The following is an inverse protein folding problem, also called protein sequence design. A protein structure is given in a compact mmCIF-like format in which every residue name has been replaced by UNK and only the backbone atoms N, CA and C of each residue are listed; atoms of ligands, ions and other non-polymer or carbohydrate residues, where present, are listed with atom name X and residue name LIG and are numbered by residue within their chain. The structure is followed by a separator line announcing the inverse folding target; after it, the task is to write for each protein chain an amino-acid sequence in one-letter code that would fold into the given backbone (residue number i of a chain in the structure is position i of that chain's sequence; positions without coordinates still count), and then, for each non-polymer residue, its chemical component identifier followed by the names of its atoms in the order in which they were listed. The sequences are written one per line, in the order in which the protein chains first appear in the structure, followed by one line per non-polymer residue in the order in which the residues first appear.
data_IF_266508820484
#
_entry.id   IF_266508820484
#
_cell.length_a   1.000
_cell.length_b   1.000
_cell.length_c   1.000
_cell.angle_alpha   90.00
_cell.angle_beta   90.00
_cell.angle_gamma   90.00
#
_symmetry.space_group_name_H-M   'P 1'
#
loop_
_entity.id
_entity.type
_entity.pdbx_description
1 polymer ?
#
# COMPACT_ATOMS: atom_id res chain seq x y z
N UNK A 1 2.83 -20.75 63.43
CA UNK A 1 2.71 -19.65 62.19
C UNK A 1 2.25 -20.30 61.29
N UNK A 2 1.61 -19.30 60.05
CA UNK A 2 1.08 -19.79 59.14
C UNK A 2 1.68 -20.28 58.08
N UNK A 3 1.61 -20.50 56.97
CA UNK A 3 1.40 -21.15 55.63
C UNK A 3 0.76 -19.95 54.85
N UNK A 4 1.37 -19.67 53.66
CA UNK A 4 0.91 -18.10 52.36
C UNK A 4 2.04 -17.76 51.91
N UNK A 5 2.53 -17.76 50.48
CA UNK A 5 1.47 -18.34 49.72
C UNK A 5 2.08 -17.34 48.34
N UNK A 6 1.73 -17.38 46.80
CA UNK A 6 2.35 -17.50 46.09
C UNK A 6 2.51 -16.36 45.32
N UNK A 7 3.18 -15.95 44.17
CA UNK A 7 2.73 -15.09 43.12
C UNK A 7 2.98 -13.17 43.29
N UNK A 8 3.93 -12.63 42.20
CA UNK A 8 3.32 -11.70 41.67
C UNK A 8 5.04 -10.92 40.99
N UNK A 9 4.51 -11.77 39.25
CA UNK A 9 5.36 -11.05 38.64
C UNK A 9 4.70 -10.83 37.68
N UNK A 10 4.10 -9.62 37.27
CA UNK A 10 3.34 -9.08 36.17
C UNK A 10 2.72 -8.03 36.26
N UNK A 11 3.28 -6.63 35.53
CA UNK A 11 2.95 -5.82 35.79
C UNK A 11 4.08 -5.16 34.83
N UNK A 12 4.17 -4.57 33.16
CA UNK A 12 3.74 -4.14 32.21
C UNK A 12 4.03 -4.33 30.52
N UNK A 13 2.96 -5.83 30.87
CA UNK A 13 2.29 -5.77 29.15
C UNK A 13 1.12 -4.41 29.17
N UNK A 14 1.67 -3.47 28.23
CA UNK A 14 0.98 -2.28 27.98
C UNK A 14 0.14 -2.79 26.49
N UNK A 15 -1.05 -3.51 26.69
CA UNK A 15 -1.75 -3.56 25.44
C UNK A 15 -1.50 -2.68 24.31
N UNK A 16 -0.69 -2.95 23.13
CA UNK A 16 -1.13 -2.55 22.17
C UNK A 16 -2.48 -3.15 21.57
N UNK A 17 -3.63 -2.27 21.26
CA UNK A 17 -4.39 -2.87 20.57
C UNK A 17 -3.51 -2.88 19.20
N UNK A 18 -4.04 -4.36 18.44
CA UNK A 18 -4.07 -5.17 17.76
C UNK A 18 -4.65 -4.20 16.66
N UNK A 19 -3.89 -2.70 15.33
CA UNK A 19 -4.59 -2.33 14.46
C UNK A 19 -4.40 -2.61 13.13
N UNK A 20 -5.76 -3.29 12.68
CA UNK A 20 -5.83 -3.92 11.83
C UNK A 20 -5.18 -2.75 10.46
N UNK A 21 -4.52 -3.77 9.54
CA UNK A 21 -3.44 -2.95 8.80
C UNK A 21 -4.64 -2.29 7.68
N UNK A 22 -4.23 -0.94 7.21
CA UNK A 22 -4.76 0.03 6.23
C UNK A 22 -4.05 -0.27 5.07
N UNK A 23 -4.68 -1.56 4.24
CA UNK A 23 -4.49 -1.79 2.75
C UNK A 23 -5.27 -0.84 1.67
N UNK A 24 -4.37 -0.64 0.74
CA UNK A 24 -5.00 0.15 -0.78
C UNK A 24 -3.92 -0.69 -1.87
N UNK A 25 -4.94 -0.96 -2.57
CA UNK A 25 -4.33 -1.78 -4.09
C UNK A 25 -4.08 -0.73 -4.62
N UNK A 26 -3.47 -1.11 -5.30
CA UNK A 26 -2.81 0.19 -6.32
C UNK A 26 -3.20 -0.55 -7.78
N UNK A 27 -3.97 -0.17 -9.07
CA UNK A 27 -4.31 -1.25 -9.85
C UNK A 27 -4.19 -0.07 -11.51
N UNK A 28 -3.56 -0.78 -12.52
CA UNK A 28 -3.51 0.18 -13.35
C UNK A 28 -2.92 -0.68 -14.43
N UNK A 29 -2.86 -0.54 -15.62
CA UNK A 29 -2.31 -1.41 -16.83
C UNK A 29 -0.58 -1.03 -17.12
N UNK A 30 0.51 -2.20 -17.47
CA UNK A 30 1.45 -1.28 -17.89
C UNK A 30 2.11 -0.29 -18.11
N UNK A 31 2.95 1.29 -17.99
CA UNK A 31 3.34 2.00 -17.99
C UNK A 31 1.99 3.32 -17.60
N UNK A 32 1.18 2.85 -16.59
CA UNK A 32 0.23 4.03 -16.30
C UNK A 32 0.77 5.23 -14.96
N UNK A 33 1.98 4.50 -14.83
CA UNK A 33 2.53 5.20 -13.46
C UNK A 33 2.77 5.38 -12.36
N UNK A 34 1.90 3.86 -11.98
CA UNK A 34 1.52 3.55 -10.21
C UNK A 34 3.27 3.87 -10.06
N UNK A 35 4.05 3.24 -10.12
CA UNK A 35 5.46 2.89 -9.17
C UNK A 35 5.83 4.61 -8.96
N UNK A 36 5.94 5.38 -9.90
CA UNK A 36 6.26 7.21 -9.61
C UNK A 36 5.64 7.65 -8.56
N UNK A 37 3.79 7.06 -8.69
CA UNK A 37 2.63 7.77 -7.97
C UNK A 37 2.87 7.12 -6.13
N UNK A 38 3.09 5.72 -6.37
CA UNK A 38 3.52 4.76 -5.10
C UNK A 38 4.48 5.25 -4.31
N UNK A 39 5.22 5.96 -4.67
CA UNK A 39 6.87 6.56 -4.35
C UNK A 39 6.07 7.86 -3.45
N UNK A 40 5.29 9.03 -4.57
CA UNK A 40 5.14 10.11 -4.12
C UNK A 40 3.94 9.97 -2.82
N UNK A 41 3.31 9.13 -2.95
CA UNK A 41 2.19 8.54 -1.45
C UNK A 41 3.28 7.99 -0.34
N UNK A 42 4.05 7.52 -0.55
CA UNK A 42 5.23 7.26 0.68
C UNK A 42 5.76 7.99 1.27
N UNK A 43 5.98 9.11 0.29
CA UNK A 43 6.68 10.71 0.92
C UNK A 43 5.50 10.93 1.49
N UNK A 44 4.54 11.43 1.37
CA UNK A 44 3.85 12.43 1.48
C UNK A 44 3.17 12.18 2.63
N UNK A 45 2.22 10.49 2.80
CA UNK A 45 1.16 10.33 3.64
C UNK A 45 1.76 9.06 4.66
N UNK A 46 2.79 8.30 4.66
CA UNK A 46 3.85 7.66 5.41
C UNK A 46 3.18 6.41 5.12
N UNK A 47 3.02 5.90 4.10
CA UNK A 47 2.75 4.73 3.48
C UNK A 47 3.46 3.76 3.14
N UNK A 48 3.76 2.34 3.43
CA UNK A 48 4.89 1.60 2.56
C UNK A 48 4.51 1.16 1.35
N UNK A 49 5.11 1.40 0.66
CA UNK A 49 4.68 0.26 -0.71
C UNK A 49 5.69 -0.62 -0.95
N UNK A 50 4.52 -1.87 -1.61
CA UNK A 50 4.81 -3.44 -1.56
C UNK A 50 4.07 -3.55 -2.93
N UNK A 51 5.19 -3.72 -3.91
CA UNK A 51 5.37 -3.85 -5.49
C UNK A 51 5.29 -5.71 -5.17
N UNK A 52 3.99 -6.49 -5.81
CA UNK A 52 4.57 -7.47 -5.83
C UNK A 52 5.67 -8.25 -6.75
N UNK A 53 5.28 -7.51 -8.12
CA UNK A 53 6.51 -7.49 -9.00
C UNK A 53 7.81 -7.85 -8.73
N UNK A 54 7.87 -6.81 -7.57
CA UNK A 54 9.05 -6.76 -6.99
C UNK A 54 9.88 -7.51 -5.89
N UNK A 55 8.97 -8.17 -5.20
CA UNK A 55 8.79 -8.87 -4.56
C UNK A 55 8.94 -10.38 -5.34
N UNK A 56 8.47 -10.21 -6.15
CA UNK A 56 8.44 -11.81 -7.02
C UNK A 56 10.24 -11.55 -7.59
N UNK A 57 10.97 -10.77 -7.82
CA UNK A 57 11.62 -10.93 -8.63
C UNK A 57 12.93 -10.73 -7.53
N UNK A 58 12.66 -10.36 -6.23
CA UNK A 58 13.81 -10.78 -5.60
C UNK A 58 13.88 -12.00 -5.11
N UNK A 59 12.29 -12.62 -5.04
CA UNK A 59 12.30 -14.01 -4.70
C UNK A 59 13.00 -15.21 -5.65
N UNK A 60 13.20 -14.61 -7.08
CA UNK A 60 13.80 -14.86 -7.74
C UNK A 60 15.03 -15.15 -7.89
N UNK A 61 15.55 -13.87 -7.42
CA UNK A 61 17.24 -13.26 -7.13
C UNK A 61 18.00 -14.28 -5.57
N UNK A 62 16.70 -14.44 -4.71
CA UNK A 62 17.35 -14.96 -3.82
C UNK A 62 17.72 -16.44 -3.86
N UNK A 63 17.12 -17.36 -5.27
CA UNK A 63 17.16 -18.66 -5.37
C UNK A 63 16.47 -19.42 -5.05
N UNK A 64 15.24 -18.92 -4.30
CA UNK A 64 14.71 -20.24 -3.66
C UNK A 64 13.66 -20.98 -4.48
N UNK A 65 13.13 -22.13 -4.02
CA UNK A 65 12.51 -23.28 -4.48
C UNK A 65 11.51 -22.96 -5.17
N UNK A 66 10.77 -21.29 -5.16
CA UNK A 66 10.09 -21.40 -6.50
C UNK A 66 10.08 -20.49 -7.27
N UNK A 67 11.71 -19.71 -7.30
CA UNK A 67 12.27 -18.78 -8.30
C UNK A 67 12.05 -19.01 -9.53
N UNK A 68 12.57 -20.65 -9.69
CA UNK A 68 12.78 -20.63 -11.08
C UNK A 68 11.21 -21.09 -11.81
N UNK A 69 10.27 -21.10 -11.07
CA UNK A 69 9.10 -20.98 -11.42
C UNK A 69 8.35 -19.64 -11.29
N UNK A 70 8.25 -18.71 -10.33
CA UNK A 70 8.64 -17.69 -10.40
C UNK A 70 8.81 -16.78 -11.69
N UNK A 71 10.34 -17.08 -12.06
CA UNK A 71 10.92 -16.49 -13.18
C UNK A 71 10.24 -16.75 -14.64
N UNK A 72 9.87 -18.23 -14.66
CA UNK A 72 9.38 -18.97 -15.83
C UNK A 72 7.89 -18.43 -16.21
N UNK A 73 7.28 -17.57 -15.58
CA UNK A 73 5.97 -17.57 -15.35
C UNK A 73 5.50 -16.12 -15.68
N UNK A 74 6.49 -14.93 -15.07
CA UNK A 74 6.88 -14.15 -15.28
C UNK A 74 7.41 -13.63 -16.62
N UNK A 75 8.50 -14.43 -17.39
CA UNK A 75 8.70 -14.42 -18.68
C UNK A 75 7.76 -14.30 -19.98
N UNK A 76 6.90 -15.49 -19.46
CA UNK A 76 5.72 -15.98 -20.37
C UNK A 76 4.68 -14.43 -19.92
N UNK A 77 4.53 -13.66 -19.09
CA UNK A 77 3.57 -12.48 -18.65
C UNK A 77 2.20 -13.45 -18.21
N UNK A 78 2.15 -14.32 -17.30
CA UNK A 78 1.34 -15.29 -16.41
C UNK A 78 1.55 -15.04 -15.26
N UNK A 79 0.17 -14.99 -14.80
CA UNK A 79 0.05 -14.62 -13.19
C UNK A 79 0.48 -15.57 -12.54
N UNK A 80 1.81 -15.32 -11.69
CA UNK A 80 1.69 -16.06 -10.26
C UNK A 80 0.53 -16.98 -9.38
N UNK A 81 0.90 -18.22 -8.80
CA UNK A 81 -0.25 -18.46 -7.95
C UNK A 81 -0.27 -17.86 -6.84
N UNK A 82 -1.58 -17.51 -6.39
CA UNK A 82 -2.01 -16.39 -5.28
C UNK A 82 -1.60 -16.76 -3.95
N UNK A 83 -1.03 -17.72 -3.62
CA UNK A 83 -0.69 -18.26 -2.94
C UNK A 83 1.33 -17.91 -2.15
N UNK A 84 1.59 -18.07 -3.50
CA UNK A 84 3.22 -17.52 -3.53
C UNK A 84 3.02 -16.02 -3.23
N UNK A 85 2.54 -15.34 -3.78
CA UNK A 85 2.37 -13.96 -4.06
C UNK A 85 1.83 -13.24 -2.56
N UNK A 86 1.02 -14.08 -2.29
CA UNK A 86 0.05 -13.37 -1.15
C UNK A 86 0.88 -13.83 0.84
N UNK A 87 1.79 -14.75 0.57
CA UNK A 87 3.28 -14.87 1.23
C UNK A 87 3.53 -14.10 0.90
N UNK A 88 4.73 -13.69 0.25
CA UNK A 88 5.76 -12.92 0.10
C UNK A 88 4.97 -11.23 0.86
N UNK A 89 4.17 -10.87 0.48
CA UNK A 89 3.04 -9.79 0.93
C UNK A 89 2.99 -9.58 2.27
N UNK A 90 2.61 -10.92 2.82
CA UNK A 90 2.31 -11.47 4.15
C UNK A 90 3.55 -10.81 5.02
N UNK A 91 4.95 -11.49 4.82
CA UNK A 91 6.18 -11.48 4.82
C UNK A 91 6.72 -9.87 4.88
N UNK A 92 6.66 -9.32 3.91
CA UNK A 92 7.21 -7.74 3.84
C UNK A 92 5.89 -6.90 4.44
N UNK A 93 4.63 -7.17 4.54
CA UNK A 93 4.05 -6.35 5.96
C UNK A 93 4.07 -6.51 7.12
N UNK A 94 4.62 -7.46 7.73
CA UNK A 94 4.97 -7.76 8.90
C UNK A 94 6.78 -7.37 8.77
N UNK A 95 7.30 -7.35 8.36
CA UNK A 95 8.78 -6.98 8.57
C UNK A 95 8.88 -5.14 8.64
N UNK A 96 7.71 -4.55 7.51
CA UNK A 96 8.43 -3.26 7.63
C UNK A 96 7.75 -2.68 8.85
N UNK A 97 7.16 -2.92 9.82
CA UNK A 97 6.65 -2.55 11.34
C UNK A 97 5.74 -1.39 10.92
N UNK A 98 5.13 -1.11 9.59
CA UNK A 98 4.33 0.08 9.48
C UNK A 98 2.43 -0.88 9.54
N UNK A 99 1.24 0.31 9.72
CA UNK A 99 0.09 -0.32 9.85
C UNK A 99 -0.74 -0.03 8.54
N UNK A 100 0.17 0.29 7.55
CA UNK A 100 -0.80 1.86 6.01
C UNK A 100 0.06 0.97 4.36
N UNK A 101 0.17 0.10 3.73
CA UNK A 101 0.28 -0.59 2.91
C UNK A 101 -0.33 0.17 1.35
N UNK A 102 0.56 0.49 0.94
CA UNK A 102 0.28 0.52 -0.61
C UNK A 102 0.53 -0.99 -1.79
N UNK A 103 -0.41 -1.31 -1.75
CA UNK A 103 -0.42 -3.31 -2.82
C UNK A 103 -0.09 -2.75 -4.34
N UNK A 104 1.05 -2.88 -5.01
CA UNK A 104 1.10 -2.23 -6.28
C UNK A 104 1.35 -3.59 -6.93
N UNK A 105 0.05 -3.76 -7.79
CA UNK A 105 0.92 -4.85 -9.17
C UNK A 105 -0.04 -6.01 -8.52
N UNK A 106 -0.86 -6.01 -7.86
CA UNK A 106 -1.75 -7.39 -7.21
C UNK A 106 -2.74 -6.33 -6.52
N UNK A 107 -4.58 -7.28 -6.55
CA UNK A 107 -4.29 -8.57 -7.29
C UNK A 107 -4.73 -8.26 -9.04
N UNK A 108 -4.48 -9.38 -9.73
CA UNK A 108 -3.90 -9.19 -11.23
C UNK A 108 -5.62 -10.32 -11.70
N UNK A 109 -6.14 -10.91 -11.16
CA UNK A 109 -7.43 -11.38 -11.15
C UNK A 109 -8.21 -11.64 -10.24
N UNK A 110 -9.45 -12.25 -10.35
CA UNK A 110 -10.38 -12.48 -9.40
C UNK A 110 -10.24 -13.53 -8.14
N UNK A 111 -9.32 -14.44 -9.00
CA UNK A 111 -8.78 -15.57 -7.60
C UNK A 111 -7.93 -14.73 -6.97
N UNK A 112 -6.46 -14.03 -6.89
CA UNK A 112 -5.59 -13.77 -6.47
C UNK A 112 -6.56 -12.27 -5.52
N UNK A 113 -7.37 -11.59 -5.80
CA UNK A 113 -8.89 -11.07 -5.25
C UNK A 113 -9.40 -11.44 -3.68
N UNK A 114 -9.84 -12.97 -4.03
CA UNK A 114 -10.72 -13.24 -3.11
C UNK A 114 -9.61 -14.13 -2.22
N UNK A 115 -8.46 -14.69 -2.75
CA UNK A 115 -7.46 -15.52 -1.96
C UNK A 115 -6.82 -14.32 -0.80
N UNK A 116 -6.43 -13.18 -1.51
CA UNK A 116 -5.74 -12.64 0.00
C UNK A 116 -7.13 -11.88 0.61
N UNK A 117 -8.55 -11.51 0.40
CA UNK A 117 -9.08 -11.50 1.46
C UNK A 117 -9.64 -12.46 2.59
N UNK A 118 -9.62 -13.78 1.88
CA UNK A 118 -9.69 -15.29 2.61
C UNK A 118 -8.39 -15.54 3.27
N UNK A 119 -7.21 -15.58 3.36
CA UNK A 119 -6.17 -15.73 3.51
C UNK A 119 -5.78 -14.68 4.63
N UNK A 120 -5.43 -13.67 4.37
CA UNK A 120 -5.35 -12.23 4.67
C UNK A 120 -6.47 -11.94 6.07
N UNK A 121 -7.39 -12.03 5.59
CA UNK A 121 -8.54 -11.01 6.53
C UNK A 121 -8.73 -9.97 6.32
N UNK A 122 -7.81 -9.25 5.29
CA UNK A 122 -7.74 -7.73 5.18
C UNK A 122 -9.08 -7.72 3.97
N UNK A 123 -9.47 -6.80 3.93
CA UNK A 123 -10.59 -6.34 2.72
C UNK A 123 -9.74 -4.64 2.67
N UNK A 124 -9.37 -4.50 1.43
CA UNK A 124 -8.52 -3.10 1.34
C UNK A 124 -9.99 -1.68 1.47
N UNK A 125 -8.77 -0.33 2.00
CA UNK A 125 -9.90 0.28 2.38
C UNK A 125 -10.26 1.34 0.76
N UNK A 126 -9.74 1.25 -0.15
CA UNK A 126 -10.53 1.48 -1.18
C UNK A 126 -9.14 0.54 -2.22
N UNK A 127 -9.92 1.24 -3.75
CA UNK A 127 -8.85 0.61 -4.49
C UNK A 127 -8.23 1.83 -5.31
N UNK A 128 -7.14 2.09 -5.31
CA UNK A 128 -6.45 3.40 -6.71
C UNK A 128 -6.10 2.68 -7.50
N UNK A 129 -6.93 3.26 -8.75
CA UNK A 129 -7.31 2.93 -9.93
C UNK A 129 -6.22 4.01 -10.87
N UNK A 130 -4.89 3.82 -11.64
CA UNK A 130 -4.84 4.90 -12.62
C UNK A 130 -5.41 4.28 -13.91
N UNK A 131 -6.19 5.19 -14.60
CA UNK A 131 -6.84 4.92 -15.76
C UNK A 131 -6.00 5.82 -16.92
N UNK A 132 -5.62 4.63 -17.81
CA UNK A 132 -4.61 5.10 -18.88
C UNK A 132 -5.07 4.22 -20.46
N UNK A 133 -5.29 5.29 -21.41
CA UNK A 133 -5.43 4.45 -22.75
C UNK A 133 -4.81 3.50 -22.67
N UNK A 134 -4.55 2.52 -23.56
CA UNK A 134 -3.06 1.49 -24.22
C UNK A 134 -2.70 2.14 -24.88
N UNK A 135 -2.78 3.30 -25.97
CA UNK A 135 -1.83 3.97 -26.87
C UNK A 135 -0.88 4.57 -26.04
N UNK A 136 -1.60 5.40 -25.04
CA UNK A 136 -0.43 6.19 -24.07
C UNK A 136 0.14 5.17 -22.97
N UNK A 137 -0.43 4.12 -22.84
CA UNK A 137 0.55 2.95 -22.16
C UNK A 137 1.76 1.98 -22.22
N UNK A 138 1.11 2.05 -23.75
CA UNK A 138 2.55 1.53 -24.80
C UNK A 138 3.35 2.40 -25.34
N UNK A 139 2.89 3.15 -25.86
CA UNK A 139 4.15 4.57 -25.76
C UNK A 139 5.09 5.09 -24.73
N UNK A 140 4.65 4.93 -23.43
CA UNK A 140 5.11 5.25 -22.53
C UNK A 140 6.04 3.64 -21.68
N UNK A 141 5.47 2.22 -21.97
CA UNK A 141 6.68 1.47 -22.19
C UNK A 141 7.46 1.37 -22.96
N UNK A 142 7.66 1.24 -24.21
CA UNK A 142 8.48 1.71 -25.59
C UNK A 142 9.57 2.29 -25.46
N UNK A 143 8.83 3.78 -24.96
CA UNK A 143 10.01 5.08 -24.63
C UNK A 143 10.98 4.18 -23.41
N UNK A 144 10.90 2.99 -22.63
CA UNK A 144 11.50 3.31 -21.44
C UNK A 144 12.58 3.00 -21.76
N UNK A 145 13.96 3.50 -21.46
CA UNK A 145 15.49 3.29 -22.44
C UNK A 145 15.76 2.76 -20.53
N UNK A 146 15.55 1.92 -19.57
CA UNK A 146 15.72 0.85 -18.98
C UNK A 146 14.30 0.58 -18.60
N UNK A 147 13.79 -0.76 -19.09
CA UNK A 147 13.23 -1.64 -19.16
C UNK A 147 13.49 -2.56 -18.49
N UNK A 148 12.21 -3.55 -17.65
CA UNK A 148 12.79 -4.58 -17.22
C UNK A 148 13.30 -6.14 -17.77
N UNK A 149 14.12 -6.87 -17.31
CA UNK A 149 15.03 -8.19 -17.93
C UNK A 149 14.29 -8.58 -18.90
N UNK A 150 12.48 -8.82 -18.42
CA UNK A 150 11.50 -9.39 -18.90
C UNK A 150 10.32 -8.81 -19.96
N UNK A 151 11.29 -7.11 -19.93
CA UNK A 151 10.56 -6.20 -20.77
C UNK A 151 10.58 -6.59 -22.57
N UNK A 152 10.22 -7.44 -23.47
CA UNK A 152 10.00 -7.29 -24.60
C UNK A 152 8.49 -6.89 -25.40
N UNK A 153 8.51 -7.00 -26.64
CA UNK A 153 7.64 -5.78 -26.98
C UNK A 153 6.01 -7.26 -26.62
N UNK A 154 6.72 -8.74 -27.05
CA UNK A 154 5.31 -9.35 -26.90
C UNK A 154 4.83 -9.66 -25.31
N UNK A 155 5.74 -10.07 -24.73
CA UNK A 155 5.31 -9.64 -23.13
C UNK A 155 4.42 -8.81 -22.56
N UNK A 156 5.04 -7.35 -23.12
CA UNK A 156 4.32 -6.32 -22.80
C UNK A 156 2.85 -6.38 -23.82
N UNK A 157 2.65 -6.77 -24.68
CA UNK A 157 1.15 -7.10 -25.09
C UNK A 157 0.34 -8.20 -24.46
N UNK A 158 0.91 -9.19 -24.03
CA UNK A 158 0.40 -10.30 -22.89
C UNK A 158 0.45 -9.74 -21.42
N UNK A 159 1.39 -8.59 -20.97
CA UNK A 159 0.89 -7.77 -20.04
C UNK A 159 -0.28 -7.02 -20.06
N UNK A 160 -0.30 -6.36 -21.33
CA UNK A 160 -1.74 -5.36 -21.60
C UNK A 160 -3.27 -6.45 -22.12
N UNK A 161 -2.98 -7.80 -22.56
CA UNK A 161 -4.25 -8.90 -22.45
C UNK A 161 -4.91 -9.42 -20.93
N UNK A 162 -3.26 -9.36 -20.36
CA UNK A 162 -3.97 -10.19 -19.20
C UNK A 162 -4.85 -8.89 -18.16
N UNK A 163 -4.28 -7.25 -18.12
CA UNK A 163 -5.18 -6.55 -17.86
C UNK A 163 -6.28 -6.35 -17.72
N UNK A 164 -6.23 -6.24 -19.39
CA UNK A 164 -7.72 -6.07 -19.57
C UNK A 164 -8.52 -6.98 -19.21
N UNK A 165 -8.76 -8.94 -19.66
CA UNK A 165 -9.03 -9.74 -19.63
C UNK A 165 -9.36 -10.14 -17.67
N UNK A 166 -8.10 -9.57 -17.09
CA UNK A 166 -8.14 -10.24 -15.81
C UNK A 166 -8.37 -9.45 -14.58
N UNK A 167 -7.54 -8.30 -14.80
CA UNK A 167 -7.24 -7.30 -13.98
C UNK A 167 -8.43 -6.13 -13.59
N UNK A 168 -9.14 -6.12 -14.91
CA UNK A 168 -10.09 -4.99 -15.24
C UNK A 168 -11.49 -5.59 -14.46
N UNK A 169 -11.78 -6.60 -14.39
CA UNK A 169 -12.67 -7.28 -13.78
C UNK A 169 -12.71 -7.17 -12.03
N UNK A 170 -11.51 -7.15 -11.27
CA UNK A 170 -11.43 -6.73 -10.25
C UNK A 170 -11.89 -5.83 -9.80
N UNK A 171 -11.25 -4.41 -11.05
CA UNK A 171 -11.74 -2.90 -10.73
C UNK A 171 -13.05 -3.03 -10.92
N UNK A 172 -14.09 -3.54 -11.42
CA UNK A 172 -15.49 -3.31 -11.63
C UNK A 172 -16.15 -4.04 -10.37
N UNK A 173 -15.61 -5.23 -9.52
CA UNK A 173 -15.91 -5.66 -8.37
C UNK A 173 -15.61 -4.74 -7.46
N UNK A 174 -15.08 -4.28 -7.08
CA UNK A 174 -14.47 -3.31 -6.45
C UNK A 174 -15.08 -1.93 -6.51
N UNK A 175 -15.63 -0.94 -7.53
CA UNK A 175 -16.51 -0.17 -8.06
C UNK A 175 -17.53 -0.49 -7.79
N UNK A 176 -18.25 -1.67 -7.95
CA UNK A 176 -19.73 -1.76 -7.41
C UNK A 176 -20.04 -1.96 -6.05
N UNK A 177 -18.93 -1.71 -5.27
CA UNK A 177 -18.82 -1.93 -3.95
C UNK A 177 -18.61 -0.34 -3.35
N UNK A 178 -17.97 0.72 -4.58
CA UNK A 178 -18.00 2.20 -4.25
C UNK A 178 -16.54 2.29 -3.37
N UNK A 179 -15.69 1.55 -3.90
CA UNK A 179 -14.20 1.41 -3.13
C UNK A 179 -13.18 1.56 -4.08
N UNK A 180 -13.68 1.79 -5.37
CA UNK A 180 -12.22 2.58 -6.57
C UNK A 180 -12.77 3.99 -6.64
N UNK A 181 -11.24 4.45 -6.06
CA UNK A 181 -10.80 6.14 -6.76
C UNK A 181 -9.96 6.27 -7.96
N UNK A 182 -10.70 6.44 -8.76
CA UNK A 182 -10.18 6.39 -10.31
C UNK A 182 -9.42 7.68 -10.89
N UNK A 183 -7.82 7.94 -11.13
CA UNK A 183 -7.21 8.82 -10.98
C UNK A 183 -7.09 8.60 -12.94
N UNK A 184 -7.08 9.40 -13.60
CA UNK A 184 -6.71 10.01 -14.71
C UNK A 184 -5.11 10.05 -14.89
N UNK A 185 -4.53 8.97 -15.11
CA UNK A 185 -3.26 9.09 -15.39
C UNK A 185 -2.68 9.31 -17.02
N UNK A 186 -3.23 9.79 -17.49
CA UNK A 186 -2.70 10.02 -18.92
C UNK A 186 -2.30 11.85 -18.85
N UNK A 187 -2.95 12.39 -17.89
CA UNK A 187 -1.63 13.70 -17.21
C UNK A 187 -0.56 13.83 -17.01
N UNK A 188 0.10 15.04 -17.15
CA UNK A 188 1.47 15.55 -16.71
C UNK A 188 1.13 14.24 -15.24
N UNK A 189 2.87 14.03 -14.56
CA UNK A 189 3.17 13.13 -13.29
C UNK A 189 2.58 14.21 -12.11
N UNK A 190 3.01 15.73 -12.24
CA UNK A 190 2.36 16.15 -11.07
C UNK A 190 1.10 16.77 -10.82
N UNK A 191 -0.14 16.64 -12.15
CA UNK A 191 -1.27 16.71 -12.49
C UNK A 191 -1.87 15.74 -12.12
N UNK A 192 -1.62 14.43 -12.00
CA UNK A 192 -1.67 12.53 -11.74
C UNK A 192 -1.54 13.10 -10.03
N UNK A 193 -0.32 13.48 -9.94
CA UNK A 193 -0.52 13.56 -8.19
C UNK A 193 -1.35 14.82 -7.24
N UNK A 194 -1.81 15.53 -7.72
CA UNK A 194 -2.64 16.87 -7.25
C UNK A 194 -3.64 15.48 -7.04
N UNK A 195 -4.41 14.83 -7.75
CA UNK A 195 -5.19 14.22 -7.92
C UNK A 195 -5.35 13.28 -6.44
N UNK A 196 -4.03 12.45 -6.83
CA UNK A 196 -4.12 11.26 -5.77
C UNK A 196 -4.12 12.33 -4.26
N UNK A 197 -3.32 13.20 -3.84
CA UNK A 197 -3.85 13.98 -2.75
C UNK A 197 -4.82 14.32 -2.61
N UNK A 198 -5.65 14.72 -3.58
CA UNK A 198 -6.88 14.87 -3.24
C UNK A 198 -8.17 13.57 -2.48
N UNK A 199 -7.63 12.55 -2.91
CA UNK A 199 -8.03 10.79 -2.18
C UNK A 199 -7.86 10.44 -0.67
N UNK A 200 -6.73 11.42 -0.76
CA UNK A 200 -5.64 10.43 0.52
C UNK A 200 -6.06 11.89 1.73
N UNK A 201 -6.38 13.22 1.30
CA UNK A 201 -6.43 14.12 1.95
C UNK A 201 -7.63 14.36 2.90
N UNK A 202 -8.64 14.25 1.51
CA UNK A 202 -10.13 13.75 2.17
C UNK A 202 -10.83 12.96 3.33
N UNK A 203 -9.67 11.85 3.50
CA UNK A 203 -9.97 10.84 4.97
C UNK A 203 -9.34 11.79 6.12
N UNK A 204 -8.36 12.37 6.23
CA UNK A 204 -7.72 13.14 7.33
C UNK A 204 -7.96 13.94 7.98
N UNK A 205 -8.76 15.40 6.94
CA UNK A 205 -9.93 16.27 7.83
C UNK A 205 -10.67 15.51 8.69
N UNK A 206 -11.48 14.79 8.69
CA UNK A 206 -12.64 14.10 9.32
C UNK A 206 -11.77 13.81 10.61
N UNK A 207 -10.69 13.95 11.13
CA UNK A 207 -10.28 13.30 12.19
C UNK A 207 -9.47 14.64 13.31
N UNK A 208 -9.76 15.96 12.53
CA UNK A 208 -8.90 17.29 12.83
C UNK A 208 -10.28 18.21 13.46
N UNK A 209 -11.26 18.12 13.53
CA UNK A 209 -12.53 19.13 13.19
C UNK A 209 -13.29 18.37 15.07
N UNK A 210 -12.40 17.57 16.18
CA UNK A 210 -12.79 17.14 16.97
C UNK A 210 -11.60 17.57 18.22
N UNK A 211 -11.06 18.28 17.79
CA UNK A 211 -9.90 18.94 19.54
C UNK A 211 -8.71 20.04 18.80
N UNK A 212 -10.18 20.87 18.67
CA UNK A 212 -9.49 22.67 18.77
C UNK A 212 -11.05 23.31 19.40
N UNK A 213 -11.34 23.11 20.68
CA UNK A 213 -11.40 24.16 21.46
C UNK A 213 -10.34 24.29 22.62
N UNK A 214 -10.04 25.91 22.64
CA UNK A 214 -9.55 26.39 23.39
C UNK A 214 -8.44 25.82 23.37
N UNK A 215 -7.69 27.21 22.76
CA UNK A 215 -6.78 28.18 22.82
C UNK A 215 -7.73 29.99 22.41
N UNK A 216 -7.88 30.53 23.69
CA UNK A 216 -8.30 31.40 23.63
C UNK A 216 -6.95 32.74 23.57
N UNK A 217 -6.65 33.31 22.54
CA UNK A 217 -5.22 34.32 22.69
C UNK A 217 -5.90 34.99 22.98
N UNK A 218 -4.98 35.87 23.91
CA UNK A 218 -5.24 37.04 25.01
C UNK A 218 -3.67 37.94 24.35
N UNK A 219 -3.94 38.81 23.97
CA UNK A 219 -3.06 39.59 23.53
C UNK A 219 -2.54 40.89 24.82
N UNK A 220 -2.01 40.96 25.08
CA UNK A 220 -1.22 41.53 26.18
C UNK A 220 0.24 41.02 26.60
N UNK A 221 1.46 41.32 26.70
CA UNK A 221 2.22 40.56 26.95
C UNK A 221 3.06 41.04 28.35
N UNK A 222 3.09 39.80 29.24
CA UNK A 222 3.69 40.07 30.65
C UNK A 222 4.75 38.65 30.70
N UNK A 223 5.86 38.46 30.55
CA UNK A 223 6.66 37.20 30.86
C UNK A 223 6.75 37.17 32.74
N UNK A 224 5.98 36.84 33.33
CA UNK A 224 6.24 36.06 34.49
C UNK A 224 6.64 34.73 34.64
N UNK A 225 7.64 34.96 35.29
CA UNK A 225 8.91 33.44 35.67
C UNK A 225 8.26 33.17 37.43
N UNK A 226 7.38 31.70 37.65
CA UNK A 226 7.75 31.23 39.08
C UNK A 226 8.39 30.11 38.95
N UNK A 227 9.61 30.06 39.65
CA UNK A 227 10.66 29.01 39.89
C UNK A 227 9.47 28.46 41.19
N UNK A 228 9.47 27.58 41.52
CA UNK A 228 9.78 26.73 43.33
C UNK A 228 10.06 25.63 43.04
N UNK A 229 11.66 24.83 43.60
CA UNK A 229 11.96 24.71 44.69
C UNK A 229 11.55 23.24 45.62
N UNK A 230 12.33 22.71 45.69
CA UNK A 230 12.62 21.55 46.40
C UNK A 230 12.13 21.83 47.83
N UNK A 231 11.58 21.04 48.65
CA UNK A 231 12.36 20.84 50.00
C UNK A 231 11.56 19.57 50.64
N UNK A 232 12.22 18.78 51.10
CA UNK A 232 12.64 17.46 51.84
C UNK A 232 11.62 17.59 53.06
N UNK A 233 11.01 16.60 53.52
CA UNK A 233 10.62 15.90 54.84
C UNK A 233 9.47 14.57 54.76
#
# INVERSE_FOLDING_TARGET
MGIVGEAANKEANRSVSEKKPTVVFVLGGPGSGKGTQCANIVQHFGYTHLSAGDLLRAEISSGSENGTMIQNMMKEGKIVPSEVTIKLLQRAMTESGNDRFLIDGFPRNEENRAAFEDITKIEPAFVLFFDCSEEEMERRVLNRNQGREDDNIETIRKRFKVFSESSLPVIEHYKSRRKVRQIDAGRPVEEVFESVKAVFTSKNEKVKHHCCAWWKFNQHGLCFGRRNIWKES
#
